data_IF_299801017845
#
_entry.id   IF_299801017845
#
_cell.length_a   1.000
_cell.length_b   1.000
_cell.length_c   1.000
_cell.angle_alpha   90.00
_cell.angle_beta   90.00
_cell.angle_gamma   90.00
#
_symmetry.space_group_name_H-M   'P 1'
#
loop_
_entity.id
_entity.type
_entity.pdbx_description
1 polymer ?
#
# COMPACT_ATOMS: atom_id res chain seq x y z
N UNK A 1 -10.14 -12.29 -15.71
CA UNK A 1 -10.64 -11.24 -15.17
C UNK A 1 -9.66 -10.33 -15.30
N UNK A 2 -10.04 -9.41 -16.39
CA UNK A 2 -8.69 -8.60 -17.07
C UNK A 2 -8.65 -7.47 -15.73
N UNK A 3 -7.69 -7.52 -15.01
CA UNK A 3 -7.49 -6.77 -13.86
C UNK A 3 -6.49 -4.88 -14.58
N UNK A 4 -7.00 -4.12 -15.04
CA UNK A 4 -6.58 -2.89 -15.46
C UNK A 4 -5.72 -2.43 -13.98
N UNK A 5 -4.56 -1.52 -14.51
CA UNK A 5 -3.62 -1.39 -13.31
C UNK A 5 -4.20 -0.02 -13.31
N UNK A 6 -4.38 0.90 -12.19
CA UNK A 6 -4.86 1.80 -11.88
C UNK A 6 -3.58 2.95 -11.29
N UNK A 7 -4.08 4.33 -11.31
CA UNK A 7 -2.93 5.17 -10.84
C UNK A 7 -3.59 4.77 -9.17
N UNK A 8 -2.07 5.47 -8.58
CA UNK A 8 -2.36 5.26 -7.24
C UNK A 8 -3.51 6.51 -6.71
N UNK A 9 -3.67 7.44 -7.23
CA UNK A 9 -4.64 8.65 -7.34
C UNK A 9 -5.75 8.22 -7.23
N UNK A 10 -6.30 6.49 -8.13
CA UNK A 10 -7.33 6.43 -7.96
C UNK A 10 -7.96 5.18 -7.53
N UNK A 11 -7.14 5.26 -6.25
CA UNK A 11 -7.37 4.13 -4.98
C UNK A 11 -8.40 4.32 -4.01
N UNK A 12 -9.89 4.15 -4.63
CA UNK A 12 -10.80 4.45 -3.48
C UNK A 12 -11.57 3.11 -2.64
N UNK A 13 -11.84 3.91 -1.46
CA UNK A 13 -12.13 2.93 -0.53
C UNK A 13 -13.69 2.12 -0.61
N UNK A 14 -13.33 0.99 -0.34
CA UNK A 14 -15.11 0.59 -0.71
C UNK A 14 -14.97 -0.73 -2.04
N UNK A 15 -13.82 -0.84 -2.68
CA UNK A 15 -13.31 -1.65 -3.64
C UNK A 15 -12.85 -3.49 -2.92
N UNK A 16 -13.10 -4.22 -3.44
CA UNK A 16 -12.73 -5.54 -2.53
C UNK A 16 -11.08 -6.10 -3.09
N UNK A 17 -10.42 -5.75 -4.52
CA UNK A 17 -8.86 -5.73 -4.70
C UNK A 17 -9.03 -3.89 -6.00
N UNK A 18 -7.69 -4.24 -6.36
CA UNK A 18 -6.98 -3.12 -6.55
C UNK A 18 -5.73 -3.95 -7.08
N UNK A 19 -5.48 -3.27 -8.35
CA UNK A 19 -4.15 -3.92 -8.64
C UNK A 19 -3.37 -2.49 -9.75
N UNK A 20 -2.05 -2.11 -9.00
CA UNK A 20 -0.92 -0.96 -9.37
C UNK A 20 0.29 -1.19 -9.54
N UNK A 21 0.74 -0.66 -10.36
CA UNK A 21 2.33 -0.36 -10.79
C UNK A 21 2.44 0.35 -9.77
N UNK A 22 3.93 0.06 -9.00
CA UNK A 22 4.14 1.49 -7.89
C UNK A 22 6.37 1.31 -7.83
N UNK A 23 6.85 2.44 -7.87
CA UNK A 23 8.00 2.48 -7.25
C UNK A 23 8.22 2.76 -5.50
N UNK A 24 8.97 1.65 -4.98
CA UNK A 24 9.03 2.11 -3.72
C UNK A 24 10.05 2.75 -3.31
N UNK A 25 9.89 4.67 -2.65
CA UNK A 25 10.79 5.47 -2.33
C UNK A 25 11.54 4.99 -1.08
N UNK A 26 10.78 4.48 0.09
CA UNK A 26 11.24 4.67 1.50
C UNK A 26 10.26 3.73 1.71
N UNK A 27 10.96 2.78 2.97
CA UNK A 27 10.23 2.07 4.15
C UNK A 27 11.18 2.68 5.20
N UNK A 28 10.15 2.97 6.46
CA UNK A 28 10.32 2.56 7.76
C UNK A 28 10.67 1.55 8.82
N UNK A 29 11.14 1.80 9.79
CA UNK A 29 11.24 0.74 10.64
C UNK A 29 9.96 -0.21 11.04
N UNK A 30 10.11 -1.50 11.52
CA UNK A 30 8.47 -1.69 11.74
C UNK A 30 8.35 -1.40 13.04
N UNK A 31 7.09 -1.34 13.70
CA UNK A 31 6.26 -0.93 14.70
C UNK A 31 5.50 -1.77 14.93
N UNK A 32 5.99 -2.22 16.58
CA UNK A 32 4.34 -2.73 17.05
C UNK A 32 3.49 -1.36 17.46
N UNK A 33 2.31 -1.80 16.77
CA UNK A 33 0.95 -1.38 16.41
C UNK A 33 -0.26 -1.54 18.12
N UNK A 34 0.16 -2.81 18.39
CA UNK A 34 -0.50 -3.27 19.96
C UNK A 34 0.42 -3.60 21.00
N UNK A 35 -0.35 -3.73 22.22
CA UNK A 35 0.54 -4.03 23.09
C UNK A 35 0.32 -5.39 22.78
N UNK A 36 1.11 -6.31 23.03
CA UNK A 36 1.04 -8.01 22.64
C UNK A 36 2.15 -8.43 21.67
N UNK A 37 2.13 -7.24 20.67
CA UNK A 37 3.26 -7.73 19.90
C UNK A 37 2.39 -8.54 18.46
N UNK A 38 1.06 -8.56 18.43
CA UNK A 38 0.22 -9.38 17.60
C UNK A 38 0.61 -8.44 16.12
N UNK A 39 0.35 -7.70 16.27
CA UNK A 39 0.28 -6.69 14.78
C UNK A 39 1.79 -5.81 14.44
N UNK A 40 2.74 -5.85 13.74
CA UNK A 40 3.49 -4.91 13.74
C UNK A 40 2.90 -4.11 12.53
N UNK A 41 3.13 -2.42 12.01
CA UNK A 41 2.96 -1.90 11.17
C UNK A 41 3.92 -1.36 10.41
N UNK A 42 4.84 -1.46 9.16
CA UNK A 42 5.19 -0.73 8.26
C UNK A 42 4.79 0.56 7.22
N UNK A 43 5.25 0.94 7.27
CA UNK A 43 4.89 2.92 6.80
C UNK A 43 5.86 2.01 5.70
N UNK A 44 5.02 2.48 4.19
CA UNK A 44 5.71 2.46 3.08
C UNK A 44 5.45 3.89 2.19
N UNK A 45 6.08 4.47 1.42
CA UNK A 45 5.94 5.53 0.93
C UNK A 45 6.33 5.12 -0.86
N UNK A 46 5.46 5.25 -1.58
CA UNK A 46 5.48 4.50 -2.99
C UNK A 46 4.91 5.84 -4.44
N UNK A 47 5.40 5.59 -5.41
CA UNK A 47 5.18 6.62 -6.15
C UNK A 47 5.16 5.79 -7.34
N UNK A 48 4.23 6.38 -8.16
CA UNK A 48 3.74 5.57 -9.88
C UNK A 48 4.04 6.21 -10.70
N UNK A 49 3.91 5.70 -11.58
CA UNK A 49 4.46 6.70 -13.46
C UNK A 49 3.20 7.21 -13.56
N UNK A 50 3.00 8.68 -13.86
CA UNK A 50 2.14 9.52 -13.89
C UNK A 50 2.02 9.76 -15.43
#
# INVERSE_FOLDING_TARGET
>A
MVIYSILLADLKVGRCSNTTEVHLLRFWEARNVRKGGEFMSLDMLFIDEN
#
